data_IF_599538694497
#
_entry.id   IF_599538694497
#
_cell.length_a   1.000
_cell.length_b   1.000
_cell.length_c   1.000
_cell.angle_alpha   90.00
_cell.angle_beta   90.00
_cell.angle_gamma   90.00
#
_symmetry.space_group_name_H-M   'P 1'
#
loop_
_entity.id
_entity.type
_entity.pdbx_description
1 polymer ?
#
# COMPACT_ATOMS: atom_id res chain seq x y z
N UNK A 1 -25.74 -0.91 15.96
CA UNK A 1 -26.47 0.28 15.23
C UNK A 1 -25.31 1.35 15.45
N UNK A 2 -24.31 1.27 14.69
CA UNK A 2 -23.39 2.32 14.75
C UNK A 2 -23.68 3.81 14.98
N UNK A 3 -23.48 4.81 16.13
CA UNK A 3 -23.96 6.07 16.03
C UNK A 3 -23.56 6.93 15.41
N UNK A 4 -22.84 7.18 14.20
CA UNK A 4 -22.30 7.86 13.52
C UNK A 4 -22.49 9.54 13.92
N UNK A 5 -23.50 9.71 14.58
CA UNK A 5 -23.00 11.11 15.39
C UNK A 5 -22.24 11.38 16.09
N UNK A 6 -21.48 10.83 16.94
CA UNK A 6 -20.69 10.65 18.06
C UNK A 6 -19.14 10.88 17.45
N UNK A 7 -18.74 10.26 16.36
CA UNK A 7 -17.63 10.77 15.35
C UNK A 7 -17.75 11.76 14.23
N UNK A 8 -19.05 11.94 13.33
CA UNK A 8 -18.94 12.73 12.53
C UNK A 8 -19.98 13.56 12.55
N UNK A 9 -19.82 15.08 12.28
CA UNK A 9 -21.29 16.13 12.50
C UNK A 9 -22.10 15.69 11.38
N UNK A 10 -23.35 16.82 11.83
CA UNK A 10 -24.01 16.77 10.37
C UNK A 10 -24.18 17.20 9.22
N UNK A 11 -22.97 18.27 9.25
CA UNK A 11 -22.01 18.65 7.97
C UNK A 11 -20.97 17.47 7.30
N UNK A 12 -21.33 16.76 7.88
CA UNK A 12 -19.93 15.39 7.57
C UNK A 12 -18.93 15.59 7.81
N UNK A 13 -18.57 16.54 8.81
CA UNK A 13 -16.89 16.72 9.21
C UNK A 13 -16.57 15.60 10.66
N UNK A 14 -15.49 15.60 10.77
CA UNK A 14 -15.21 14.63 11.85
C UNK A 14 -15.28 15.71 13.29
N UNK A 15 -15.79 15.15 14.39
CA UNK A 15 -15.44 15.72 15.56
C UNK A 15 -14.50 15.13 16.00
N UNK A 16 -14.52 16.19 17.56
CA UNK A 16 -12.87 16.10 17.77
C UNK A 16 -12.45 14.62 18.16
N UNK A 17 -13.10 13.62 18.46
CA UNK A 17 -13.30 12.57 18.49
C UNK A 17 -13.21 11.68 17.43
N UNK A 18 -13.61 12.00 16.80
CA UNK A 18 -13.53 11.44 14.93
C UNK A 18 -12.37 11.47 14.68
N UNK A 19 -11.48 12.95 14.99
CA UNK A 19 -10.16 13.18 14.50
C UNK A 19 -9.68 12.92 15.07
N UNK A 20 -9.06 12.32 16.36
CA UNK A 20 -8.44 11.92 16.93
C UNK A 20 -7.88 10.82 16.81
N UNK A 21 -9.35 9.59 16.40
CA UNK A 21 -9.40 8.23 15.95
C UNK A 21 -8.66 8.11 14.70
N UNK A 22 -9.12 9.00 13.44
CA UNK A 22 -9.07 8.91 12.62
C UNK A 22 -7.16 9.08 12.14
N UNK A 23 -6.93 9.52 12.96
CA UNK A 23 -5.30 10.61 13.27
C UNK A 23 -4.48 8.86 12.97
N UNK A 24 -4.84 8.06 14.65
CA UNK A 24 -4.33 7.01 14.63
C UNK A 24 -4.87 5.90 13.79
N UNK A 25 -5.89 5.59 13.17
CA UNK A 25 -5.78 5.01 12.31
C UNK A 25 -5.00 5.32 10.81
N UNK A 26 -5.09 6.38 10.23
CA UNK A 26 -4.36 7.00 9.17
C UNK A 26 -2.43 6.68 9.53
N UNK A 27 -2.11 6.79 10.43
CA UNK A 27 -1.13 6.56 11.10
C UNK A 27 -0.85 4.69 11.21
N UNK A 28 -1.67 4.12 12.09
CA UNK A 28 -1.84 2.70 11.51
C UNK A 28 -1.84 1.87 10.35
N UNK A 29 -2.08 2.73 9.63
CA UNK A 29 -2.20 2.46 7.96
C UNK A 29 -1.31 2.14 7.31
N UNK A 30 -0.43 3.51 7.75
CA UNK A 30 0.82 3.94 7.23
C UNK A 30 1.89 2.93 7.25
N UNK A 31 1.88 2.51 8.23
CA UNK A 31 3.00 1.41 9.15
C UNK A 31 2.54 0.26 8.58
N UNK A 32 0.93 0.01 8.12
CA UNK A 32 0.69 -1.31 7.56
C UNK A 32 1.17 -1.40 6.12
N UNK A 33 1.33 -0.15 5.48
CA UNK A 33 1.65 0.20 3.89
C UNK A 33 2.96 -0.01 3.94
N UNK A 34 3.52 0.58 5.03
CA UNK A 34 5.38 0.58 5.14
C UNK A 34 5.72 -1.18 5.10
N UNK A 35 5.03 -1.69 5.79
CA UNK A 35 5.59 -3.37 6.09
C UNK A 35 4.92 -3.79 4.47
N UNK A 36 3.90 -3.76 4.78
CA UNK A 36 2.97 -4.74 3.35
C UNK A 36 4.35 -4.33 1.72
N UNK A 37 4.49 -3.11 1.94
CA UNK A 37 5.43 -2.71 0.36
C UNK A 37 6.70 -3.21 0.56
N UNK A 38 7.58 -3.11 1.74
CA UNK A 38 8.68 -3.41 1.78
C UNK A 38 8.77 -4.84 2.11
N UNK A 39 8.34 -5.48 2.66
CA UNK A 39 7.81 -6.72 3.15
C UNK A 39 8.31 -7.70 1.88
N UNK A 40 9.26 -8.60 1.83
CA UNK A 40 9.69 -9.58 0.19
C UNK A 40 8.45 -10.36 0.46
N UNK A 41 7.61 -10.43 -0.75
CA UNK A 41 6.43 -11.55 -0.87
C UNK A 41 7.32 -12.87 -1.35
N UNK A 42 8.14 -13.35 -0.74
CA UNK A 42 8.28 -14.94 -1.63
C UNK A 42 7.01 -16.02 -1.62
N UNK A 43 7.28 -16.95 -2.78
CA UNK A 43 6.55 -17.95 -3.73
C UNK A 43 4.96 -17.33 -3.61
N UNK A 44 4.28 -16.36 -3.57
CA UNK A 44 3.34 -15.82 -4.02
C UNK A 44 2.81 -16.56 -5.08
N UNK A 45 3.26 -16.82 -5.88
CA UNK A 45 3.14 -17.70 -7.54
C UNK A 45 4.21 -18.50 -7.67
N UNK A 46 4.05 -19.95 -7.53
CA UNK A 46 5.17 -20.78 -8.20
C UNK A 46 5.56 -20.27 -9.44
N UNK A 47 6.75 -20.49 -9.74
CA UNK A 47 7.24 -20.05 -10.97
C UNK A 47 7.64 -18.81 -11.33
N UNK A 48 7.30 -17.63 -10.15
CA UNK A 48 7.33 -16.26 -10.56
C UNK A 48 8.40 -16.00 -9.76
N UNK A 49 9.72 -15.40 -10.31
CA UNK A 49 10.95 -15.02 -9.22
C UNK A 49 10.56 -13.15 -9.97
N UNK A 50 10.58 -12.51 -8.30
CA UNK A 50 10.99 -10.90 -8.78
C UNK A 50 12.46 -10.84 -9.81
N UNK A 51 12.10 -10.33 -11.01
CA UNK A 51 14.11 -9.83 -11.43
C UNK A 51 14.32 -8.76 -10.83
N UNK A 52 16.05 -9.09 -10.51
CA UNK A 52 16.80 -8.25 -9.85
C UNK A 52 16.70 -7.88 -8.29
N UNK A 53 16.38 -9.41 -7.97
CA UNK A 53 16.22 -9.74 -6.26
C UNK A 53 17.68 -10.04 -6.25
N UNK A 54 18.08 -9.47 -4.91
CA UNK A 54 19.77 -10.41 -4.29
C UNK A 54 19.32 -10.50 -3.09
N UNK A 55 20.25 -12.22 -2.72
CA UNK A 55 20.37 -12.56 -1.80
C UNK A 55 22.00 -12.82 -0.85
N UNK A 56 21.50 -12.13 -0.18
CA UNK A 56 23.15 -11.92 1.00
C UNK A 56 22.58 -12.85 2.32
N UNK A 57 22.64 -14.16 1.91
CA UNK A 57 22.12 -15.19 2.83
C UNK A 57 20.75 -15.44 3.06
N UNK A 58 19.81 -14.85 4.76
CA UNK A 58 18.42 -14.70 4.55
C UNK A 58 18.30 -13.66 4.17
N UNK A 59 19.02 -12.33 4.10
CA UNK A 59 18.70 -11.50 3.78
C UNK A 59 18.36 -10.98 1.89
N UNK A 60 17.18 -10.83 1.58
CA UNK A 60 16.72 -10.38 0.36
C UNK A 60 16.30 -8.62 0.27
N UNK A 61 17.26 -8.59 -0.64
CA UNK A 61 16.79 -7.03 -0.70
C UNK A 61 16.60 -6.72 -2.75
N UNK A 62 16.19 -5.94 -2.78
CA UNK A 62 15.68 -5.22 -4.27
C UNK A 62 15.94 -3.92 -4.03
N UNK A 63 17.48 -3.30 -4.69
CA UNK A 63 18.16 -2.47 -4.58
C UNK A 63 18.29 -1.38 -6.05
N UNK A 64 17.57 -2.10 -6.83
CA UNK A 64 16.81 -1.79 -8.44
C UNK A 64 15.94 -0.44 -7.94
N UNK A 65 15.99 0.88 -8.28
CA UNK A 65 15.12 1.65 -8.42
C UNK A 65 13.71 1.27 -9.89
N UNK A 66 12.78 1.19 -9.71
CA UNK A 66 11.54 1.20 -10.57
C UNK A 66 12.15 -0.09 -10.97
N UNK A 67 12.48 -1.23 -10.77
CA UNK A 67 12.86 -2.47 -10.80
C UNK A 67 11.68 -2.98 -12.21
N UNK A 68 10.20 -2.83 -11.89
CA UNK A 68 9.53 -3.65 -13.17
C UNK A 68 9.88 -2.83 -14.69
N UNK A 69 10.42 -1.83 -14.38
CA UNK A 69 10.47 -1.04 -15.49
C UNK A 69 12.02 -0.97 -16.06
N UNK A 70 13.19 -1.42 -15.29
CA UNK A 70 14.49 -1.69 -15.00
C UNK A 70 14.85 -3.38 -15.97
N UNK A 71 14.32 -3.86 -15.15
CA UNK A 71 14.33 -5.37 -15.45
C UNK A 71 13.75 -5.89 -16.63
N UNK A 72 12.52 -5.60 -17.08
CA UNK A 72 11.10 -5.80 -17.95
C UNK A 72 11.98 -6.63 -18.69
N UNK A 73 12.82 -7.26 -19.52
CA UNK A 73 13.38 -7.90 -20.01
C UNK A 73 13.51 -8.97 -19.70
N UNK A 74 13.80 -9.37 -18.41
CA UNK A 74 13.89 -10.09 -17.71
C UNK A 74 12.93 -11.06 -17.24
N UNK A 75 11.63 -11.13 -18.14
CA UNK A 75 10.45 -11.13 -17.71
C UNK A 75 9.93 -12.29 -18.41
N UNK A 76 10.26 -13.35 -19.08
CA UNK A 76 9.91 -14.65 -20.31
C UNK A 76 8.58 -15.45 -19.88
N UNK A 77 7.85 -14.78 -19.39
CA UNK A 77 6.53 -15.12 -19.32
C UNK A 77 5.24 -13.95 -19.27
N UNK A 78 4.23 -14.02 -20.09
CA UNK A 78 3.00 -13.34 -19.73
C UNK A 78 2.33 -13.54 -18.14
N UNK A 79 2.36 -14.56 -17.89
CA UNK A 79 2.17 -14.89 -16.11
C UNK A 79 2.91 -14.18 -15.15
N UNK A 80 4.08 -13.96 -15.85
CA UNK A 80 5.38 -13.20 -14.51
C UNK A 80 5.19 -11.61 -15.06
N UNK A 81 4.77 -11.40 -16.25
CA UNK A 81 4.47 -9.49 -16.49
C UNK A 81 3.52 -9.76 -15.95
N UNK A 82 2.14 -10.15 -16.65
CA UNK A 82 0.43 -9.90 -15.85
C UNK A 82 0.60 -9.71 -13.82
N UNK A 83 1.75 -10.75 -13.17
CA UNK A 83 1.91 -10.86 -11.92
C UNK A 83 2.44 -9.52 -11.48
N UNK A 84 3.79 -9.24 -11.96
CA UNK A 84 4.29 -8.46 -11.37
C UNK A 84 3.62 -6.39 -11.64
N UNK A 85 2.94 -6.24 -12.93
CA UNK A 85 2.10 -5.30 -13.60
C UNK A 85 0.79 -5.16 -12.12
N UNK A 86 0.63 -6.11 -11.73
CA UNK A 86 -0.98 -6.59 -11.10
C UNK A 86 -0.53 -6.18 -9.32
N UNK A 87 0.76 -6.61 -8.92
CA UNK A 87 0.94 -6.16 -7.73
C UNK A 87 1.45 -4.36 -7.61
N UNK A 88 2.25 -4.16 -8.85
CA UNK A 88 2.04 -2.78 -8.57
C UNK A 88 0.70 -1.85 -8.39
N UNK A 89 0.22 -2.08 -9.51
CA UNK A 89 -1.15 -1.68 -9.49
C UNK A 89 -2.11 -2.12 -8.07
N UNK A 90 -2.00 -2.83 -7.89
CA UNK A 90 -2.87 -3.27 -6.05
C UNK A 90 -1.95 -2.33 -4.94
N UNK A 91 -0.70 -2.52 -5.19
CA UNK A 91 -0.21 -1.43 -4.65
C UNK A 91 -0.73 0.10 -4.26
N UNK A 92 -0.85 0.55 -5.44
CA UNK A 92 -1.67 2.25 -5.61
C UNK A 92 -2.89 1.84 -5.38
N UNK A 93 -3.74 0.65 -5.14
CA UNK A 93 -5.12 0.77 -4.97
C UNK A 93 -4.81 0.80 -3.29
N UNK A 94 -3.85 0.25 -2.69
CA UNK A 94 -3.89 0.17 -1.31
C UNK A 94 -3.26 2.02 -0.32
N UNK A 95 -3.32 2.23 -1.34
CA UNK A 95 -2.97 4.04 -0.94
C UNK A 95 -4.03 4.79 -0.91
N UNK A 96 -5.40 4.08 -1.03
CA UNK A 96 -6.59 4.23 -1.49
C UNK A 96 -7.12 4.42 -0.08
N UNK A 97 -7.73 4.20 1.16
CA UNK A 97 -7.96 4.08 2.26
C UNK A 97 -6.56 5.46 2.87
N UNK A 98 -5.45 5.81 2.40
CA UNK A 98 -4.86 6.49 3.60
C UNK A 98 -5.12 7.77 3.18
N UNK A 99 -5.32 7.86 1.81
CA UNK A 99 -5.92 9.38 0.54
C UNK A 99 -7.24 9.99 1.36
N UNK A 100 -7.73 8.90 1.56
CA UNK A 100 -9.38 9.29 1.76
C UNK A 100 -9.02 9.68 3.66
N UNK A 101 -8.84 8.62 4.53
CA UNK A 101 -8.34 9.53 5.96
C UNK A 101 -7.65 10.49 6.04
N UNK A 102 -6.99 10.90 4.65
CA UNK A 102 -6.40 12.22 4.84
C UNK A 102 -6.75 13.44 4.54
N UNK A 103 -7.64 13.24 3.76
CA UNK A 103 -8.94 13.69 3.05
C UNK A 103 -9.95 14.31 4.21
N UNK A 104 -10.31 13.58 4.98
CA UNK A 104 -11.04 13.28 6.40
C UNK A 104 -10.52 14.25 6.99
N UNK A 105 -9.41 14.43 6.97
CA UNK A 105 -8.23 14.84 8.33
C UNK A 105 -8.27 16.31 7.79
N UNK A 106 -8.25 16.21 6.69
CA UNK A 106 -7.78 17.79 6.20
C UNK A 106 -9.29 18.41 5.26
N UNK A 107 -10.03 19.74 5.75
CA UNK A 107 -11.50 19.70 5.23
C UNK A 107 -10.84 20.53 4.05
N UNK A 108 -9.37 21.05 4.14
CA UNK A 108 -8.46 22.35 2.94
C UNK A 108 -8.98 21.61 1.78
N UNK A 109 -8.44 20.11 1.74
CA UNK A 109 -8.08 19.59 0.29
C UNK A 109 -9.54 18.24 -0.17
N UNK A 110 -10.80 18.88 0.32
CA UNK A 110 -11.85 18.10 -0.15
C UNK A 110 -12.91 19.09 -1.24
#
# INVERSE_FOLDING_TARGET
>A
MFQLKTWVDKDGELTPKGRKLSRVLVCAYLLCLVLLCWTPQYGLVEGVETPGIQHFGRVVVLLTPFNSLTNFYQLDSLKEIVFVLGQNVTNIFLLSPLILGLLALSPRFR
#
